data_IF_643424181384
#
_entry.id   IF_643424181384
#
_cell.length_a   1.000
_cell.length_b   1.000
_cell.length_c   1.000
_cell.angle_alpha   90.00
_cell.angle_beta   90.00
_cell.angle_gamma   90.00
#
_symmetry.space_group_name_H-M   'P 1'
#
loop_
_entity.id
_entity.type
_entity.pdbx_description
1 polymer ?
#
# COMPACT_ATOMS: atom_id res chain seq x y z
N UNK A 1 19.19 -4.26 31.46
CA UNK A 1 17.94 -5.49 31.24
C UNK A 1 17.88 -5.95 29.95
N UNK A 2 18.28 -6.65 29.08
CA UNK A 2 18.34 -7.29 27.89
C UNK A 2 16.65 -8.22 27.66
N UNK A 3 15.72 -7.36 27.17
CA UNK A 3 14.48 -7.89 26.70
C UNK A 3 15.03 -9.10 25.23
N UNK A 4 15.65 -10.65 25.60
CA UNK A 4 15.59 -11.31 24.07
C UNK A 4 14.35 -11.84 24.10
N UNK A 5 13.79 -11.33 22.77
CA UNK A 5 12.51 -11.86 22.42
C UNK A 5 13.06 -13.34 21.71
N UNK A 6 12.86 -14.52 22.38
CA UNK A 6 12.81 -15.72 21.76
C UNK A 6 11.86 -15.77 20.12
N UNK A 7 12.42 -15.80 18.81
CA UNK A 7 11.62 -15.85 17.31
C UNK A 7 11.32 -17.08 17.53
N UNK A 8 9.91 -17.77 18.08
CA UNK A 8 9.39 -18.81 17.92
C UNK A 8 9.03 -18.95 16.09
N UNK A 9 9.00 -19.96 15.83
CA UNK A 9 8.52 -19.74 14.38
C UNK A 9 6.99 -19.61 13.89
N UNK A 10 6.20 -18.89 15.00
CA UNK A 10 4.96 -18.20 14.85
C UNK A 10 4.77 -17.59 13.58
N UNK A 11 3.86 -17.98 12.68
CA UNK A 11 3.28 -17.08 11.33
C UNK A 11 3.34 -15.60 12.04
N UNK A 12 3.72 -14.43 11.07
CA UNK A 12 4.08 -12.91 11.37
C UNK A 12 2.68 -12.53 11.56
N UNK A 13 2.38 -11.55 12.50
CA UNK A 13 0.69 -11.21 13.26
C UNK A 13 -0.10 -10.58 11.85
N UNK A 14 0.73 -10.68 10.54
CA UNK A 14 -0.37 -9.57 9.64
C UNK A 14 -0.53 -11.07 8.40
N UNK A 15 0.22 -11.78 8.91
CA UNK A 15 0.13 -13.25 7.89
C UNK A 15 -1.04 -13.53 7.16
N UNK A 16 -0.97 -13.60 5.80
CA UNK A 16 -2.35 -14.00 5.16
C UNK A 16 -3.15 -12.64 4.37
N UNK A 17 -2.78 -10.88 5.20
CA UNK A 17 -3.15 -9.75 5.06
C UNK A 17 -3.37 -9.40 3.46
N UNK A 18 -3.63 -9.12 2.97
CA UNK A 18 -3.54 -8.09 1.23
C UNK A 18 -3.87 -6.52 1.77
N UNK A 19 -2.91 -6.18 1.35
CA UNK A 19 -2.87 -4.52 1.37
C UNK A 19 -2.54 -4.28 0.22
N UNK A 20 -3.29 -3.21 -0.34
CA UNK A 20 -3.33 -2.35 -1.73
C UNK A 20 -2.78 -0.93 -1.45
N UNK A 21 -2.21 -0.22 -1.67
CA UNK A 21 -1.92 1.01 -1.82
C UNK A 21 -1.77 1.89 -2.80
N UNK A 22 -1.92 2.84 -2.80
CA UNK A 22 -1.80 4.05 -3.58
C UNK A 22 -0.82 5.15 -2.99
N UNK A 23 -0.03 5.01 -2.63
CA UNK A 23 0.83 6.04 -2.01
C UNK A 23 2.19 6.62 -2.16
N UNK A 24 2.62 7.94 -1.99
CA UNK A 24 3.72 8.77 -2.25
C UNK A 24 4.46 9.57 -1.03
N UNK A 25 6.21 9.43 -1.50
CA UNK A 25 6.87 10.34 -0.37
C UNK A 25 7.16 9.07 0.69
N UNK A 26 6.67 10.10 1.64
CA UNK A 26 6.69 8.95 3.53
C UNK A 26 5.93 8.47 4.35
N UNK A 27 4.91 9.21 4.79
CA UNK A 27 3.94 9.30 5.72
C UNK A 27 3.20 7.78 5.45
N UNK A 28 2.53 7.33 4.33
CA UNK A 28 1.57 6.12 3.97
C UNK A 28 3.03 5.10 3.66
N UNK A 29 4.05 5.40 2.74
CA UNK A 29 4.69 4.38 2.35
C UNK A 29 5.61 3.63 3.83
N UNK A 30 5.80 4.32 5.16
CA UNK A 30 5.80 4.22 6.53
C UNK A 30 5.13 3.23 6.69
N UNK A 31 3.87 3.89 6.80
CA UNK A 31 2.73 2.73 7.47
C UNK A 31 2.53 1.89 7.09
N UNK A 32 2.53 1.46 5.55
CA UNK A 32 2.62 0.13 5.20
C UNK A 32 3.63 -0.64 4.87
N UNK A 33 4.65 0.09 4.61
CA UNK A 33 5.96 -0.80 4.72
C UNK A 33 6.06 -1.51 6.42
N UNK A 34 5.72 -1.29 7.88
CA UNK A 34 5.24 -1.70 8.86
C UNK A 34 4.52 -3.06 8.40
N UNK A 35 3.39 -2.58 7.87
CA UNK A 35 2.44 -4.38 7.68
C UNK A 35 2.73 -5.16 7.01
N UNK A 36 3.83 -4.46 5.98
CA UNK A 36 4.75 -5.51 5.41
C UNK A 36 5.80 -6.44 6.10
N UNK A 37 6.34 -5.47 6.90
CA UNK A 37 7.23 -6.02 8.01
C UNK A 37 6.62 -7.22 8.94
N UNK A 38 5.61 -6.78 9.60
CA UNK A 38 4.33 -7.47 10.01
C UNK A 38 4.23 -8.58 9.27
N UNK A 39 4.15 -9.11 7.74
CA UNK A 39 3.54 -10.03 7.96
C UNK A 39 3.01 -10.12 6.54
N UNK A 40 2.06 -8.87 6.05
CA UNK A 40 1.44 -8.49 4.97
C UNK A 40 1.95 -8.62 3.91
N UNK A 41 1.05 -9.02 2.65
CA UNK A 41 1.47 -8.68 1.43
C UNK A 41 1.05 -7.58 0.43
N UNK A 42 2.00 -6.58 0.76
CA UNK A 42 1.43 -4.88 0.48
C UNK A 42 2.27 -5.01 -1.11
N UNK A 43 0.87 -4.70 -1.92
CA UNK A 43 1.04 -4.16 -3.20
C UNK A 43 0.50 -2.54 -4.02
N UNK A 44 1.91 -2.39 -4.11
CA UNK A 44 1.92 -0.98 -4.04
C UNK A 44 1.96 -0.29 -5.43
N UNK A 45 0.71 0.35 -5.71
CA UNK A 45 0.81 1.36 -7.28
C UNK A 45 0.72 1.59 -7.39
N UNK A 46 2.21 2.35 -8.52
CA UNK A 46 2.77 3.27 -8.79
C UNK A 46 2.35 4.04 -10.40
N UNK A 47 2.77 4.94 -10.45
CA UNK A 47 2.76 5.38 -11.99
C UNK A 47 3.68 5.22 -12.49
N UNK A 48 3.67 5.76 -14.07
CA UNK A 48 4.95 5.23 -14.83
C UNK A 48 6.10 6.42 -14.45
N UNK A 49 6.08 7.14 -13.91
CA UNK A 49 7.71 8.06 -13.46
C UNK A 49 7.77 7.37 -12.06
N UNK A 50 6.95 6.36 -11.25
CA UNK A 50 7.23 6.05 -9.96
C UNK A 50 6.75 6.70 -8.91
N UNK A 51 7.42 6.50 -7.42
CA UNK A 51 6.96 7.27 -6.13
C UNK A 51 8.26 8.60 -6.39
N UNK A 52 7.67 9.34 -6.02
CA UNK A 52 8.44 10.76 -6.19
C UNK A 52 9.78 10.58 -5.07
N UNK A 53 9.74 9.54 -4.46
CA UNK A 53 10.66 9.43 -3.08
C UNK A 53 12.04 8.40 -3.68
N UNK A 54 11.39 8.15 -4.92
CA UNK A 54 12.76 7.06 -5.95
C UNK A 54 13.55 8.34 -6.24
N UNK A 55 13.89 9.55 -6.69
CA UNK A 55 14.52 10.88 -7.13
C UNK A 55 14.77 11.50 -5.96
N UNK A 56 14.59 11.43 -4.21
CA UNK A 56 14.75 11.60 -3.20
C UNK A 56 16.57 12.41 -3.09
N UNK A 57 17.08 10.91 -3.26
CA UNK A 57 18.62 11.22 -3.13
C UNK A 57 19.07 9.85 -4.11
N UNK A 58 20.37 9.14 -3.67
CA UNK A 58 20.91 8.01 -4.29
C UNK A 58 21.83 7.98 -3.29
N UNK A 59 21.64 7.70 -1.92
CA UNK A 59 22.52 7.07 -0.70
C UNK A 59 22.45 5.88 -0.33
N UNK A 60 21.68 5.24 -1.09
CA UNK A 60 21.29 3.83 -0.77
C UNK A 60 21.43 2.68 -1.97
N UNK A 61 23.09 3.12 -1.99
CA UNK A 61 23.90 2.17 -3.04
C UNK A 61 23.25 2.78 -4.80
N UNK A 62 22.99 3.87 -5.04
CA UNK A 62 22.69 4.89 -6.09
C UNK A 62 21.02 4.52 -5.97
N UNK A 63 20.43 4.16 -5.50
CA UNK A 63 18.91 3.96 -4.96
C UNK A 63 18.37 5.44 -4.04
N UNK A 64 17.77 5.95 -3.81
CA UNK A 64 17.04 6.43 -2.74
C UNK A 64 17.01 5.75 -1.57
N UNK A 65 17.48 6.25 -0.27
CA UNK A 65 17.03 5.91 1.00
C UNK A 65 16.14 6.04 1.71
N UNK A 66 15.55 7.04 1.40
CA UNK A 66 13.73 6.84 1.50
C UNK A 66 12.70 5.80 1.24
N UNK A 67 13.07 6.14 -0.05
CA UNK A 67 12.51 4.75 -0.85
C UNK A 67 12.92 3.62 -0.26
N UNK A 68 13.96 3.13 -0.46
CA UNK A 68 14.38 1.86 0.37
C UNK A 68 13.76 1.47 1.58
N UNK A 69 14.45 2.18 2.74
CA UNK A 69 13.57 2.36 3.71
C UNK A 69 12.22 1.77 4.30
N UNK A 70 11.55 2.86 3.49
CA UNK A 70 10.06 2.50 3.57
C UNK A 70 8.91 1.90 2.31
N UNK A 71 9.94 1.32 1.97
CA UNK A 71 9.43 0.21 0.70
C UNK A 71 10.16 -1.15 0.60
N UNK A 72 11.06 -1.33 1.30
CA UNK A 72 11.43 -3.09 1.44
C UNK A 72 10.16 -4.08 1.81
N UNK A 73 10.19 -4.93 0.90
CA UNK A 73 9.34 -6.32 1.39
C UNK A 73 8.07 -6.06 0.42
N UNK A 74 7.89 -4.65 0.23
CA UNK A 74 6.17 -4.62 -0.96
C UNK A 74 6.70 -5.45 -2.06
N UNK A 75 5.31 -5.51 -2.85
CA UNK A 75 5.65 -5.56 -3.82
C UNK A 75 5.21 -4.23 -5.22
N UNK A 76 5.08 -3.63 -6.13
CA UNK A 76 5.02 -3.02 -6.77
C UNK A 76 4.46 -3.23 -7.96
N UNK A 77 3.26 -2.54 -8.69
CA UNK A 77 3.03 -2.71 -10.13
C UNK A 77 2.81 -1.10 -10.21
N UNK A 78 3.03 -0.63 -11.56
CA UNK A 78 2.74 0.60 -12.33
C UNK A 78 1.15 0.25 -12.93
N UNK A 79 0.47 1.08 -12.68
CA UNK A 79 -1.10 1.39 -13.15
C UNK A 79 -1.39 2.70 -13.51
N UNK A 80 -2.11 3.29 -14.56
CA UNK A 80 -2.55 4.50 -14.59
C UNK A 80 -4.54 4.50 -14.42
N UNK A 81 -4.62 4.93 -13.78
CA UNK A 81 -5.98 4.31 -13.37
C UNK A 81 -6.95 5.49 -14.20
N UNK A 82 -6.54 6.23 -15.17
CA UNK A 82 -7.32 6.92 -16.52
C UNK A 82 -7.25 5.90 -17.65
N UNK A 83 -6.86 5.09 -18.04
CA UNK A 83 -6.67 3.74 -18.60
C UNK A 83 -7.75 3.00 -18.08
N UNK A 84 -8.90 2.41 -18.78
CA UNK A 84 -10.15 1.49 -18.53
C UNK A 84 -9.62 0.17 -17.91
N UNK A 85 -8.70 -0.36 -18.33
CA UNK A 85 -8.17 -1.61 -18.50
C UNK A 85 -7.61 -1.87 -16.86
N UNK A 86 -6.43 -0.65 -16.43
CA UNK A 86 -5.80 -0.88 -15.32
C UNK A 86 -6.56 -0.35 -13.94
N UNK A 87 -7.39 0.83 -14.32
CA UNK A 87 -8.52 0.93 -14.19
C UNK A 87 -9.63 -0.51 -13.11
N UNK A 88 -9.74 -1.13 -14.68
CA UNK A 88 -10.55 -2.27 -13.69
C UNK A 88 -9.73 -3.53 -13.35
N UNK A 89 -8.39 -3.60 -13.61
CA UNK A 89 -7.36 -4.65 -12.34
C UNK A 89 -7.46 -3.69 -11.28
N UNK A 90 -6.90 -2.31 -10.86
CA UNK A 90 -7.31 -2.04 -9.73
C UNK A 90 -8.65 -2.08 -9.04
N UNK A 91 -9.63 -2.34 -9.28
CA UNK A 91 -10.72 -2.52 -9.04
C UNK A 91 -10.55 -3.88 -8.66
N UNK A 92 -10.22 -4.94 -9.00
CA UNK A 92 -10.08 -6.00 -8.76
C UNK A 92 -9.02 -6.37 -7.77
N UNK A 93 -7.92 -5.88 -7.76
CA UNK A 93 -7.05 -5.73 -6.48
C UNK A 93 -7.48 -5.25 -5.34
N UNK A 94 -7.88 -4.14 -5.33
CA UNK A 94 -8.54 -3.62 -4.37
C UNK A 94 -9.90 -4.71 -3.78
N UNK A 95 -10.52 -5.34 -4.42
CA UNK A 95 -11.61 -6.19 -4.19
C UNK A 95 -11.60 -7.40 -3.25
N UNK A 96 -10.16 -7.72 -3.77
CA UNK A 96 -9.17 -9.02 -2.66
C UNK A 96 -8.32 -8.53 -1.78
N UNK A 97 -8.22 -7.14 -1.62
CA UNK A 97 -7.80 -6.63 -0.61
C UNK A 97 -8.71 -6.15 0.74
N UNK A 98 -7.69 -6.71 2.31
CA UNK A 98 -8.21 -6.64 3.32
C UNK A 98 -8.14 -4.98 3.71
N UNK A 99 -7.17 -4.39 3.63
CA UNK A 99 -6.43 -3.02 3.49
C UNK A 99 -6.39 -1.73 2.34
N UNK A 100 -7.05 -1.22 2.53
CA UNK A 100 -6.59 -0.14 1.34
C UNK A 100 -6.11 1.44 1.63
N UNK A 101 -4.82 1.49 1.58
CA UNK A 101 -4.33 2.61 1.99
C UNK A 101 -4.23 3.71 0.58
N UNK A 102 -4.64 5.36 0.81
CA UNK A 102 -4.04 6.03 0.24
C UNK A 102 -3.86 7.37 0.48
N UNK A 103 -2.44 8.21 0.13
CA UNK A 103 -2.21 9.21 0.71
C UNK A 103 -2.67 10.76 -0.59
N UNK A 104 -3.26 10.35 -1.95
CA UNK A 104 -3.66 11.69 -2.85
C UNK A 104 -4.47 12.39 -2.09
N UNK A 105 -4.06 13.70 -2.97
CA UNK A 105 -5.39 15.03 -2.41
C UNK A 105 -6.96 14.30 -2.28
N UNK A 106 -7.41 14.99 -1.14
CA UNK A 106 -8.92 14.63 -1.15
C UNK A 106 -10.18 14.79 -2.61
N UNK A 107 -10.01 13.83 -2.82
CA UNK A 107 -11.23 13.71 -3.77
C UNK A 107 -10.46 13.27 -5.44
N UNK A 108 -9.00 12.91 -4.90
CA UNK A 108 -8.33 12.76 -6.28
C UNK A 108 -9.13 10.83 -7.00
N UNK A 109 -9.01 10.58 -6.55
CA UNK A 109 -9.77 9.22 -6.63
C UNK A 109 -11.53 8.68 -6.91
N UNK A 110 -11.74 10.06 -6.75
CA UNK A 110 -13.43 10.05 -7.12
C UNK A 110 -13.62 10.33 -8.15
N UNK A 111 -13.15 10.83 -8.74
CA UNK A 111 -13.08 10.83 -10.39
C UNK A 111 -12.78 9.64 -11.03
N UNK A 112 -12.13 8.51 -10.45
CA UNK A 112 -11.26 7.44 -10.65
C UNK A 112 -12.15 6.36 -10.47
N UNK A 113 -13.27 6.39 -9.57
CA UNK A 113 -14.17 5.28 -9.14
C UNK A 113 -13.50 4.84 -7.99
N UNK A 114 -12.57 5.21 -7.65
CA UNK A 114 -11.79 4.80 -6.32
C UNK A 114 -12.10 5.44 -4.65
N UNK A 115 -13.30 6.72 -4.69
CA UNK A 115 -13.34 7.54 -4.15
C UNK A 115 -13.60 6.36 -2.37
N UNK A 116 -13.84 7.18 -1.42
CA UNK A 116 -13.42 6.28 -0.13
C UNK A 116 -15.38 5.89 -0.10
N UNK A 117 -16.31 6.38 -0.78
CA UNK A 117 -17.86 5.94 -0.43
C UNK A 117 -17.60 4.92 -1.30
N UNK A 118 -17.31 4.53 -2.72
CA UNK A 118 -17.22 3.84 -3.61
C UNK A 118 -16.74 2.37 -2.93
N UNK A 119 -15.50 2.68 -2.45
CA UNK A 119 -14.92 1.62 -1.85
C UNK A 119 -15.94 0.97 -0.71
N UNK A 120 -16.10 1.35 -0.08
CA UNK A 120 -16.50 1.60 1.16
C UNK A 120 -18.27 0.55 0.58
N UNK A 121 -18.74 0.79 -0.50
CA UNK A 121 -20.06 0.10 -0.91
C UNK A 121 -19.49 -0.99 -1.48
N UNK A 122 -18.45 -1.40 -2.01
CA UNK A 122 -18.01 -2.23 -2.85
C UNK A 122 -17.85 -3.60 -1.34
N UNK A 123 -18.92 -4.77 -1.75
CA UNK A 123 -18.53 -5.70 -0.34
C UNK A 123 -17.22 -6.58 -0.76
N UNK A 124 -16.86 -6.70 0.84
CA UNK A 124 -15.34 -7.13 0.52
C UNK A 124 -15.44 -8.82 0.78
N UNK A 125 -14.51 -9.07 0.29
CA UNK A 125 -14.61 -10.74 -0.35
C UNK A 125 -14.89 -11.40 1.50
N UNK A 126 -15.41 -12.51 0.96
CA UNK A 126 -16.43 -13.18 2.33
C UNK A 126 -15.51 -13.96 3.04
N UNK A 127 -14.05 -13.72 3.12
CA UNK A 127 -13.27 -14.57 3.43
C UNK A 127 -12.72 -13.29 4.22
N UNK A 128 -13.08 -12.08 4.38
CA UNK A 128 -11.89 -10.77 4.65
C UNK A 128 -13.05 -9.66 5.54
N UNK A 129 -12.28 -8.88 6.78
CA UNK A 129 -12.76 -7.97 7.38
C UNK A 129 -12.27 -6.91 6.71
N UNK A 130 -12.69 -5.91 6.16
CA UNK A 130 -11.96 -4.30 5.27
C UNK A 130 -12.13 -3.70 6.17
N UNK A 131 -10.99 -3.28 6.79
CA UNK A 131 -10.91 -1.63 7.49
C UNK A 131 -10.18 -0.72 6.69
N UNK A 132 -10.83 0.28 6.00
CA UNK A 132 -10.01 1.28 5.59
C UNK A 132 -9.48 2.77 6.62
N UNK A 133 -7.90 3.05 6.47
CA UNK A 133 -7.24 4.01 7.16
C UNK A 133 -7.72 5.24 5.88
N UNK A 134 -8.21 6.05 5.97
CA UNK A 134 -8.24 7.61 5.39
C UNK A 134 -7.99 8.64 6.41
N UNK A 135 -6.57 8.81 5.75
CA UNK A 135 -6.10 10.17 6.23
C UNK A 135 -6.63 11.48 5.63
N UNK A 136 -7.38 12.16 6.55
CA UNK A 136 -8.13 13.54 6.25
C UNK A 136 -7.63 14.54 6.97
N UNK A 137 -6.90 15.29 6.44
CA UNK A 137 -6.27 16.05 6.61
C UNK A 137 -7.15 17.62 5.96
#
# INVERSE_FOLDING_TARGET
MVVSVEQGTAAKPLAGVVVVSIEQALAAPLCTGRLAEMGARVIKIERAEGDFARGYDAAANGQSSYFVWTNRGKESVVLDFKNADDAALLHCLIAEADIFVQNLAPGALDRAGFGSEKIARTPPSPHHLRHQWLWHE
#
